data_IF_002754973301
#
_entry.id   IF_002754973301
#
_cell.length_a   1.000
_cell.length_b   1.000
_cell.length_c   1.000
_cell.angle_alpha   90.00
_cell.angle_beta   90.00
_cell.angle_gamma   90.00
#
_symmetry.space_group_name_H-M   'P 1'
#
loop_
_entity.id
_entity.type
_entity.pdbx_description
1 polymer ?
#
# COMPACT_ATOMS: atom_id res chain seq x y z
N UNK A 1 -12.85 -10.39 19.56
CA UNK A 1 -12.08 -11.03 18.82
C UNK A 1 -12.88 -11.86 17.88
N UNK A 2 -14.21 -12.73 18.55
CA UNK A 2 -14.71 -13.52 17.52
C UNK A 2 -15.92 -12.67 16.85
N UNK A 3 -16.91 -11.83 17.18
CA UNK A 3 -17.37 -10.88 16.69
C UNK A 3 -17.21 -10.15 15.46
N UNK A 4 -16.16 -9.59 15.55
CA UNK A 4 -15.11 -8.90 14.57
C UNK A 4 -14.95 -9.68 13.62
N UNK A 5 -14.14 -10.78 13.54
CA UNK A 5 -13.93 -11.70 12.26
C UNK A 5 -15.08 -12.41 11.81
N UNK A 6 -16.23 -12.76 12.37
CA UNK A 6 -17.37 -13.01 11.76
C UNK A 6 -18.16 -11.42 10.80
N UNK A 7 -17.63 -10.93 10.97
CA UNK A 7 -18.43 -9.61 10.05
C UNK A 7 -17.71 -9.36 8.98
N UNK A 8 -15.98 -9.52 9.59
CA UNK A 8 -15.40 -9.21 8.40
C UNK A 8 -15.42 -10.35 6.75
N UNK A 9 -15.52 -11.84 7.30
CA UNK A 9 -15.90 -12.65 6.47
C UNK A 9 -17.26 -12.65 5.69
N UNK A 10 -18.11 -11.89 6.35
CA UNK A 10 -19.31 -11.69 5.60
C UNK A 10 -19.47 -10.60 4.87
N UNK A 11 -18.60 -9.70 5.08
CA UNK A 11 -17.96 -8.07 4.64
C UNK A 11 -17.79 -8.77 3.31
N UNK A 12 -16.61 -9.94 3.12
CA UNK A 12 -15.82 -10.41 2.21
C UNK A 12 -16.50 -11.23 1.04
N UNK A 13 -17.15 -12.31 1.31
CA UNK A 13 -18.54 -12.77 1.03
C UNK A 13 -19.32 -11.91 0.19
N UNK A 14 -19.60 -10.98 0.51
CA UNK A 14 -20.03 -10.01 -0.34
C UNK A 14 -19.62 -9.35 -1.48
N UNK A 15 -18.75 -8.74 -1.35
CA UNK A 15 -17.44 -8.48 -2.12
C UNK A 15 -17.58 -9.65 -3.52
N UNK A 16 -16.98 -10.73 -3.20
CA UNK A 16 -16.98 -11.81 -4.12
C UNK A 16 -18.16 -12.40 -4.63
N UNK A 17 -19.57 -12.14 -4.50
CA UNK A 17 -20.27 -12.35 -4.67
C UNK A 17 -20.73 -10.92 -6.07
N UNK A 18 -20.47 -9.91 -5.82
CA UNK A 18 -20.15 -9.09 -6.89
C UNK A 18 -21.76 -8.20 -6.41
N UNK A 19 -21.65 -6.83 -7.28
CA UNK A 19 -22.89 -5.53 -6.78
C UNK A 19 -22.19 -4.81 -8.44
N UNK A 20 -23.48 -4.67 -9.17
CA UNK A 20 -23.60 -4.21 -9.99
C UNK A 20 -23.77 -2.21 -9.58
N UNK A 21 -22.27 -1.74 -9.69
CA UNK A 21 -21.51 -0.13 -10.12
C UNK A 21 -21.71 0.91 -11.12
N UNK A 22 -22.13 1.63 -10.80
CA UNK A 22 -22.03 2.12 -11.93
C UNK A 22 -20.65 3.36 -12.24
N UNK A 23 -19.69 2.80 -13.21
CA UNK A 23 -18.18 3.34 -12.99
C UNK A 23 -18.67 4.16 -14.70
N UNK A 24 -17.86 6.00 -13.74
CA UNK A 24 -18.03 6.89 -14.33
C UNK A 24 -16.54 7.25 -14.41
N UNK A 25 -16.49 7.64 -15.84
CA UNK A 25 -15.30 8.37 -16.73
C UNK A 25 -15.09 9.80 -16.42
N UNK A 26 -14.21 10.49 -16.50
CA UNK A 26 -13.77 11.94 -16.01
C UNK A 26 -14.44 13.03 -17.89
N UNK A 27 -14.58 11.66 -18.85
CA UNK A 27 -15.50 12.40 -20.41
C UNK A 27 -16.88 12.55 -19.79
N UNK A 28 -17.39 11.89 -19.02
CA UNK A 28 -19.27 11.79 -18.52
C UNK A 28 -19.53 10.80 -18.97
N UNK A 29 -18.97 9.32 -19.07
CA UNK A 29 -19.44 8.61 -20.35
C UNK A 29 -19.74 7.45 -18.99
N UNK A 30 -20.68 7.07 -18.67
CA UNK A 30 -21.48 5.80 -17.47
C UNK A 30 -21.43 4.05 -17.80
N UNK A 31 -20.92 3.41 -17.05
CA UNK A 31 -21.05 1.88 -17.71
C UNK A 31 -21.49 1.53 -16.51
N UNK A 32 -22.66 0.94 -16.32
CA UNK A 32 -22.67 0.05 -15.59
C UNK A 32 -21.91 -1.01 -15.43
N UNK A 33 -21.59 -2.32 -14.27
CA UNK A 33 -20.62 -2.99 -14.73
C UNK A 33 -20.97 -3.90 -13.10
N UNK A 34 -21.07 -4.82 -13.64
CA UNK A 34 -20.60 -5.73 -12.01
C UNK A 34 -19.19 -6.00 -11.41
N UNK A 35 -18.96 -5.44 -9.72
CA UNK A 35 -17.52 -5.30 -9.73
C UNK A 35 -18.02 -6.66 -9.12
N UNK A 36 -16.44 -7.20 -8.93
CA UNK A 36 -16.43 -8.30 -7.57
C UNK A 36 -15.20 -8.23 -7.23
N UNK A 37 -14.84 -9.22 -6.12
CA UNK A 37 -13.20 -9.26 -5.51
C UNK A 37 -13.13 -10.78 -6.00
N UNK A 38 -11.87 -10.78 -6.14
CA UNK A 38 -10.89 -11.80 -6.17
C UNK A 38 -9.86 -12.13 -5.03
N UNK A 39 -10.42 -12.51 -4.30
CA UNK A 39 -9.96 -12.98 -2.65
C UNK A 39 -8.50 -12.92 -2.82
N UNK A 40 -8.33 -14.50 -3.32
CA UNK A 40 -7.20 -14.76 -3.47
C UNK A 40 -6.25 -14.59 -4.56
N UNK A 41 -6.34 -14.03 -5.35
CA UNK A 41 -5.54 -13.17 -6.18
C UNK A 41 -5.21 -11.60 -5.73
N UNK A 42 -6.23 -11.16 -5.07
CA UNK A 42 -5.98 -10.24 -4.44
C UNK A 42 -6.31 -9.42 -5.31
N UNK A 43 -7.45 -8.77 -6.16
CA UNK A 43 -7.84 -7.68 -6.84
C UNK A 43 -9.04 -7.59 -7.20
N UNK A 44 -9.70 -6.73 -7.30
CA UNK A 44 -10.85 -6.40 -8.02
C UNK A 44 -10.85 -6.18 -9.80
N UNK A 45 -11.81 -6.79 -10.39
CA UNK A 45 -12.44 -6.74 -11.43
C UNK A 45 -13.97 -6.10 -11.81
N UNK A 46 -14.52 -6.15 -12.97
CA UNK A 46 -15.78 -6.11 -13.47
C UNK A 46 -16.08 -6.94 -14.82
N UNK A 47 -17.14 -7.22 -14.78
CA UNK A 47 -17.72 -7.73 -15.80
C UNK A 47 -18.33 -6.74 -17.00
N UNK A 48 -18.44 -6.63 -18.40
CA UNK A 48 -19.78 -6.51 -19.34
C UNK A 48 -18.70 -5.54 -20.50
N UNK A 49 -17.49 -5.33 -20.30
CA UNK A 49 -16.58 -4.37 -21.51
C UNK A 49 -17.02 -4.86 -22.98
N UNK A 50 -17.99 -4.04 -23.57
CA UNK A 50 -18.25 -4.24 -24.83
C UNK A 50 -17.58 -3.70 -26.20
N UNK A 51 -15.69 -3.58 -25.18
CA UNK A 51 -14.38 -3.86 -26.07
C UNK A 51 -14.29 -4.79 -26.87
N UNK A 52 -14.56 -4.95 -28.30
CA UNK A 52 -13.45 -6.06 -28.98
C UNK A 52 -12.39 -6.15 -27.98
N UNK A 53 -12.07 -7.74 -27.90
CA UNK A 53 -10.65 -8.05 -27.40
C UNK A 53 -10.03 -7.29 -26.35
N UNK A 54 -10.79 -6.60 -25.51
CA UNK A 54 -10.98 -5.49 -24.54
C UNK A 54 -10.78 -6.54 -23.03
N UNK A 55 -10.20 -7.12 -22.43
CA UNK A 55 -9.85 -7.96 -21.16
C UNK A 55 -10.07 -6.85 -20.20
N UNK A 56 -11.60 -7.13 -19.24
CA UNK A 56 -11.68 -6.07 -18.12
C UNK A 56 -10.35 -5.76 -17.44
N UNK A 57 -10.78 -4.79 -16.89
CA UNK A 57 -9.94 -4.33 -15.88
C UNK A 57 -9.50 -4.41 -14.50
N UNK A 58 -8.17 -4.83 -14.20
CA UNK A 58 -7.85 -5.32 -12.93
C UNK A 58 -7.56 -3.97 -11.95
N UNK A 59 -8.06 -4.39 -10.71
CA UNK A 59 -7.48 -3.18 -9.86
C UNK A 59 -6.78 -4.00 -8.91
N UNK A 60 -5.69 -4.12 -8.59
CA UNK A 60 -4.98 -5.15 -7.57
C UNK A 60 -5.30 -4.37 -6.28
N UNK A 61 -5.68 -4.82 -5.20
CA UNK A 61 -5.76 -4.16 -3.98
C UNK A 61 -4.09 -3.61 -3.47
N UNK A 62 -3.23 -4.25 -4.04
CA UNK A 62 -1.59 -3.84 -3.38
C UNK A 62 -1.00 -2.36 -4.28
N UNK A 63 -2.26 -1.92 -5.76
CA UNK A 63 -1.72 -0.91 -6.26
C UNK A 63 -2.99 0.68 -5.92
N UNK A 64 -3.76 0.05 -4.58
CA UNK A 64 -4.68 1.09 -4.17
C UNK A 64 -3.87 2.23 -3.28
N UNK A 65 -3.73 3.02 -3.77
CA UNK A 65 -3.31 4.19 -2.91
C UNK A 65 -4.01 4.77 -1.63
N UNK A 66 -5.62 4.78 -1.94
CA UNK A 66 -6.12 5.59 -1.01
C UNK A 66 -8.16 5.29 -1.90
N UNK A 67 -8.69 5.31 -1.20
CA UNK A 67 -10.30 4.98 -1.10
C UNK A 67 -10.76 6.18 -0.91
N UNK A 68 -11.38 6.63 -1.61
CA UNK A 68 -12.34 8.34 -1.04
C UNK A 68 -13.73 7.57 -1.39
N UNK A 69 -14.41 8.41 -0.36
CA UNK A 69 -16.42 8.44 -0.58
C UNK A 69 -16.66 9.69 -0.19
N UNK A 70 -17.84 9.47 -1.40
CA UNK A 70 -18.35 11.33 -1.38
C UNK A 70 -17.92 11.49 -2.68
N UNK A 71 -17.77 13.35 -2.49
CA UNK A 71 -17.34 14.00 -3.39
C UNK A 71 -15.20 14.48 -3.12
N UNK A 72 -14.89 13.69 -2.29
CA UNK A 72 -13.35 13.95 -2.57
C UNK A 72 -12.75 13.45 -3.58
N UNK A 73 -13.43 13.33 -4.43
CA UNK A 73 -12.99 12.66 -5.66
C UNK A 73 -13.46 13.61 -6.88
N UNK A 74 -12.75 14.89 -7.72
CA UNK A 74 -12.31 15.96 -8.50
C UNK A 74 -13.48 15.08 -9.09
N UNK A 75 -13.47 14.32 -10.32
CA UNK A 75 -14.01 13.44 -10.71
C UNK A 75 -16.02 14.25 -10.60
N UNK A 76 -16.17 13.51 -9.37
CA UNK A 76 -17.64 13.54 -9.02
C UNK A 76 -18.41 14.97 -8.84
N UNK A 77 -17.73 15.95 -8.71
CA UNK A 77 -18.19 17.24 -8.54
C UNK A 77 -18.17 17.80 -9.52
N UNK A 78 -17.06 17.75 -10.68
CA UNK A 78 -17.79 18.10 -12.13
C UNK A 78 -18.94 17.65 -12.97
N UNK A 79 -19.21 16.20 -12.20
CA UNK A 79 -19.82 15.72 -13.21
C UNK A 79 -21.50 16.02 -12.82
N UNK A 80 -21.35 16.48 -11.25
CA UNK A 80 -22.78 16.71 -10.68
C UNK A 80 -23.01 18.28 -11.14
N UNK A 81 -21.71 19.34 -11.19
CA UNK A 81 -21.87 20.11 -11.79
C UNK A 81 -22.58 20.08 -13.35
N UNK A 82 -22.01 19.25 -13.92
CA UNK A 82 -22.57 19.07 -15.63
C UNK A 82 -23.79 18.66 -15.50
N UNK A 83 -24.54 18.27 -14.19
CA UNK A 83 -25.45 17.86 -14.25
C UNK A 83 -25.70 16.49 -14.87
N UNK A 84 -24.66 15.81 -14.89
CA UNK A 84 -24.25 13.99 -15.44
C UNK A 84 -24.29 13.21 -14.40
N UNK A 85 -24.76 13.91 -13.04
CA UNK A 85 -24.97 12.90 -11.80
C UNK A 85 -25.93 13.43 -10.97
N UNK A 86 -26.81 12.91 -10.35
CA UNK A 86 -27.70 13.70 -9.42
C UNK A 86 -27.16 13.97 -7.97
N UNK A 87 -27.76 14.76 -7.29
CA UNK A 87 -27.12 15.59 -5.71
C UNK A 87 -27.35 14.34 -5.14
N UNK A 88 -28.29 13.22 -4.75
CA UNK A 88 -28.51 12.17 -4.17
C UNK A 88 -27.31 10.91 -4.32
N UNK A 89 -27.08 10.97 -5.45
CA UNK A 89 -25.85 10.26 -5.90
C UNK A 89 -24.61 9.94 -4.88
N UNK A 90 -24.60 11.37 -4.06
CA UNK A 90 -23.34 11.42 -3.63
C UNK A 90 -23.31 10.46 -2.50
N UNK A 91 -23.57 9.86 -1.70
CA UNK A 91 -23.98 9.13 -0.37
C UNK A 91 -24.08 7.55 -0.85
N UNK A 92 -23.97 7.45 -2.21
CA UNK A 92 -23.43 6.31 -2.97
C UNK A 92 -22.48 6.34 -3.41
N UNK A 93 -21.70 7.61 -3.47
CA UNK A 93 -20.25 7.54 -4.66
C UNK A 93 -19.30 7.22 -3.96
N UNK A 94 -18.10 6.09 -4.59
CA UNK A 94 -16.70 6.25 -4.04
C UNK A 94 -15.95 6.35 -4.82
N UNK A 95 -14.67 6.12 -4.48
CA UNK A 95 -13.68 6.60 -5.46
C UNK A 95 -12.02 5.26 -5.54
N UNK A 96 -11.69 4.77 -5.69
CA UNK A 96 -10.45 4.06 -6.11
C UNK A 96 -9.09 4.52 -6.51
N UNK A 97 -8.35 5.14 -5.55
CA UNK A 97 -7.39 6.05 -6.42
C UNK A 97 -6.42 4.73 -6.42
N UNK A 98 -5.20 4.81 -7.30
CA UNK A 98 -4.23 4.43 -7.62
C UNK A 98 -3.51 4.88 -9.01
N UNK A 99 -2.16 4.13 -8.95
CA UNK A 99 -1.06 4.86 -9.51
C UNK A 99 -0.18 6.17 -9.09
N UNK A 100 0.14 5.91 -8.25
CA UNK A 100 0.89 6.96 -7.24
C UNK A 100 -0.68 8.50 -7.02
N UNK A 101 -1.13 8.17 -6.70
CA UNK A 101 -2.47 9.17 -6.79
C UNK A 101 -2.75 9.54 -8.28
N UNK A 102 -2.46 9.22 -9.29
CA UNK A 102 -2.58 9.80 -10.89
C UNK A 102 -3.70 9.47 -11.34
N UNK A 103 -4.52 8.08 -10.60
CA UNK A 103 -5.47 7.55 -11.54
C UNK A 103 -6.97 7.31 -10.67
N UNK A 104 -8.20 7.81 -11.00
CA UNK A 104 -9.53 7.30 -10.44
C UNK A 104 -10.07 6.11 -10.86
N UNK A 105 -10.65 5.41 -10.00
CA UNK A 105 -12.50 4.57 -10.46
C UNK A 105 -13.17 4.81 -9.67
N UNK A 106 -13.95 5.73 -10.54
CA UNK A 106 -15.37 6.56 -9.32
C UNK A 106 -16.39 5.70 -10.13
N UNK A 107 -17.32 5.31 -9.08
CA UNK A 107 -18.34 4.23 -8.52
C UNK A 107 -19.72 4.97 -8.26
N UNK A 108 -20.49 4.37 -8.18
CA UNK A 108 -21.67 4.76 -7.62
C UNK A 108 -22.48 3.27 -7.82
N UNK A 109 -22.76 3.30 -6.15
CA UNK A 109 -23.03 2.23 -5.63
C UNK A 109 -24.59 2.71 -5.57
N UNK A 110 -25.89 0.73 -6.15
CA UNK A 110 -27.09 1.11 -5.52
C UNK A 110 -27.66 1.87 -4.42
N UNK A 111 -27.43 1.66 -3.20
CA UNK A 111 -27.44 2.32 -2.13
C UNK A 111 -25.94 2.40 -1.27
N UNK A 112 -26.45 3.37 -0.31
CA UNK A 112 -25.26 3.50 0.76
C UNK A 112 -24.99 3.00 1.68
N UNK A 113 -26.07 1.52 1.69
CA UNK A 113 -25.23 0.74 2.43
C UNK A 113 -24.14 -0.79 1.63
N UNK A 114 -24.17 -0.47 0.53
CA UNK A 114 -23.46 -1.41 -0.19
C UNK A 114 -22.29 0.13 -0.47
N UNK A 115 -22.25 1.06 -0.52
CA UNK A 115 -21.37 1.76 -0.48
C UNK A 115 -20.36 1.60 0.70
N UNK A 116 -20.88 1.42 1.83
CA UNK A 116 -20.29 1.96 2.99
C UNK A 116 -19.87 -0.19 2.96
N UNK A 117 -20.15 -0.33 2.87
CA UNK A 117 -19.49 -2.42 2.57
C UNK A 117 -18.58 -2.29 1.96
N UNK A 118 -18.68 -2.04 0.60
CA UNK A 118 -17.36 -1.66 -0.19
C UNK A 118 -15.93 -1.23 0.35
N UNK A 119 -16.54 0.31 0.69
CA UNK A 119 -14.87 0.83 1.00
C UNK A 119 -14.46 0.03 2.76
N UNK A 120 -15.35 0.06 3.36
CA UNK A 120 -15.04 -0.59 4.82
C UNK A 120 -14.21 -2.37 4.05
N UNK A 121 -14.39 -2.66 3.30
CA UNK A 121 -14.43 -3.96 2.82
C UNK A 121 -12.75 -4.33 2.39
N UNK A 122 -13.26 -3.22 1.43
CA UNK A 122 -11.40 -3.13 0.72
C UNK A 122 -10.78 -1.89 1.34
N UNK A 123 -11.10 -1.39 2.60
CA UNK A 123 -9.97 -0.05 3.50
C UNK A 123 -9.36 -1.35 4.34
N UNK A 124 -10.27 -2.35 4.59
CA UNK A 124 -10.08 -3.69 5.35
C UNK A 124 -8.76 -4.56 4.43
N UNK A 125 -9.06 -4.41 2.98
CA UNK A 125 -7.65 -5.19 2.50
C UNK A 125 -6.57 -4.76 2.77
N UNK A 126 -6.56 -3.55 2.23
CA UNK A 126 -5.25 -2.40 2.46
C UNK A 126 -4.83 -2.19 3.68
N UNK A 127 -5.44 -2.30 4.52
CA UNK A 127 -4.68 -2.80 6.07
C UNK A 127 -4.62 -4.07 6.39
N UNK A 128 -5.12 -5.11 5.56
CA UNK A 128 -4.82 -6.40 6.22
C UNK A 128 -2.85 -6.45 4.89
N UNK A 129 -3.02 -5.80 3.78
CA UNK A 129 -2.02 -5.62 3.37
C UNK A 129 -0.74 -5.10 4.38
N UNK A 130 -0.76 -3.67 5.01
CA UNK A 130 0.05 -3.46 5.87
C UNK A 130 0.55 -4.80 7.11
N UNK A 131 -0.81 -4.97 7.69
CA UNK A 131 -0.40 -6.28 8.46
C UNK A 131 0.10 -7.53 7.91
N UNK A 132 0.03 -8.00 6.30
CA UNK A 132 0.09 -9.25 5.68
C UNK A 132 1.53 -9.31 5.57
N UNK A 133 2.23 -8.09 5.17
CA UNK A 133 3.57 -7.77 4.77
C UNK A 133 4.55 -8.43 6.46
N UNK A 134 3.72 -8.21 7.58
CA UNK A 134 3.91 -8.89 8.53
C UNK A 134 3.89 -10.12 8.84
N UNK A 135 2.25 -10.86 8.34
CA UNK A 135 2.02 -12.07 8.28
C UNK A 135 2.45 -12.94 6.59
N UNK A 136 3.48 -12.60 6.22
CA UNK A 136 4.27 -13.01 5.05
C UNK A 136 5.25 -14.03 5.49
N UNK A 137 5.08 -14.22 6.83
CA UNK A 137 6.51 -14.89 7.07
C UNK A 137 5.43 -16.45 8.33
N UNK A 138 4.56 -16.99 7.23
CA UNK A 138 3.75 -18.13 7.53
C UNK A 138 4.22 -19.30 6.53
N UNK A 139 4.99 -18.59 5.95
CA UNK A 139 5.41 -19.61 4.58
C UNK A 139 6.22 -19.21 3.60
N UNK A 140 7.44 -18.16 3.79
CA UNK A 140 8.01 -17.98 2.99
C UNK A 140 7.76 -18.41 1.12
N UNK A 141 7.84 -19.44 1.52
CA UNK A 141 7.78 -20.80 0.44
C UNK A 141 6.10 -20.35 -0.13
N UNK A 142 5.28 -20.98 0.31
CA UNK A 142 4.23 -20.40 -0.04
C UNK A 142 4.58 -19.23 -0.95
N UNK A 143 4.51 -18.37 -0.70
CA UNK A 143 4.67 -16.94 -1.18
C UNK A 143 5.23 -16.69 -2.16
N UNK A 144 6.51 -17.16 -2.58
CA UNK A 144 7.41 -18.05 -3.70
C UNK A 144 6.49 -18.41 -4.66
N UNK A 145 5.94 -19.50 -4.01
CA UNK A 145 4.54 -20.77 -4.97
C UNK A 145 3.81 -20.06 -5.31
N UNK A 146 3.34 -18.62 -5.11
CA UNK A 146 2.20 -17.63 -5.31
C UNK A 146 2.75 -17.22 -7.05
N UNK A 147 4.09 -16.73 -6.53
CA UNK A 147 4.32 -15.80 -7.90
C UNK A 147 5.00 -17.43 -9.21
N UNK A 148 5.48 -18.68 -8.76
CA UNK A 148 5.58 -19.40 -9.60
C UNK A 148 3.89 -20.14 -10.45
N UNK A 149 2.99 -19.71 -10.01
CA UNK A 149 1.29 -20.06 -10.31
C UNK A 149 1.14 -19.02 -10.80
N UNK A 150 1.69 -17.85 -10.65
CA UNK A 150 1.49 -16.14 -11.46
C UNK A 150 2.00 -16.75 -12.79
N UNK A 151 3.48 -16.78 -12.92
CA UNK A 151 4.51 -17.25 -14.19
C UNK A 151 4.03 -18.05 -15.08
N UNK A 152 3.10 -19.53 -14.46
CA UNK A 152 2.60 -20.23 -15.61
C UNK A 152 1.75 -20.73 -15.84
N UNK A 153 2.09 -19.64 -16.64
CA UNK A 153 0.57 -18.73 -17.38
C UNK A 153 -0.12 -20.24 -18.85
N UNK A 154 0.96 -20.78 -18.93
CA UNK A 154 0.21 -22.34 -19.82
C UNK A 154 -0.15 -23.73 -18.75
N UNK A 155 -0.22 -23.33 -17.57
CA UNK A 155 -0.94 -24.22 -16.20
C UNK A 155 -0.32 -25.30 -16.56
N UNK A 156 1.13 -25.76 -17.45
CA UNK A 156 1.79 -26.84 -17.01
C UNK A 156 2.39 -27.22 -16.24
N UNK A 157 2.17 -26.48 -14.73
CA UNK A 157 2.87 -26.81 -13.77
C UNK A 157 4.47 -26.70 -13.28
N UNK A 158 5.02 -26.54 -14.69
CA UNK A 158 6.12 -25.86 -14.51
C UNK A 158 6.89 -24.45 -14.93
N UNK A 159 7.57 -24.34 -15.16
CA UNK A 159 8.19 -22.65 -15.29
C UNK A 159 9.44 -23.15 -16.63
N UNK A 160 8.91 -23.01 -17.65
CA UNK A 160 10.21 -22.63 -18.72
C UNK A 160 10.82 -21.28 -18.44
N UNK A 161 11.99 -21.26 -18.90
CA UNK A 161 13.25 -20.69 -18.68
C UNK A 161 12.52 -18.76 -19.45
N UNK A 162 11.57 -18.87 -19.98
CA UNK A 162 10.96 -18.09 -20.87
C UNK A 162 9.96 -17.21 -19.86
N UNK A 163 9.04 -17.50 -19.19
CA UNK A 163 8.01 -17.51 -17.98
C UNK A 163 9.31 -17.39 -16.91
N UNK A 164 9.93 -17.75 -16.29
CA UNK A 164 11.00 -17.41 -15.22
C UNK A 164 11.27 -15.91 -15.65
N UNK A 165 11.85 -15.55 -17.13
CA UNK A 165 12.50 -14.33 -17.20
C UNK A 165 11.33 -13.15 -17.37
N UNK A 166 10.38 -13.21 -17.54
CA UNK A 166 8.97 -12.60 -18.02
C UNK A 166 8.77 -12.55 -16.07
N UNK A 167 8.70 -13.29 -15.75
CA UNK A 167 8.26 -13.29 -14.30
C UNK A 167 9.40 -12.03 -13.56
N UNK A 168 10.48 -12.37 -13.85
CA UNK A 168 11.62 -11.10 -13.42
C UNK A 168 11.86 -9.78 -13.88
N UNK A 169 11.37 -10.07 -15.51
CA UNK A 169 11.26 -8.38 -15.75
C UNK A 169 9.77 -7.69 -15.36
N UNK A 170 8.81 -8.44 -15.84
CA UNK A 170 7.75 -7.73 -16.02
C UNK A 170 7.10 -7.19 -14.54
N UNK A 171 7.30 -8.97 -13.73
CA UNK A 171 6.15 -8.65 -12.02
C UNK A 171 7.78 -8.32 -10.99
N UNK A 172 8.93 -9.03 -11.17
CA UNK A 172 10.03 -8.09 -10.05
C UNK A 172 10.89 -7.33 -10.44
N UNK A 173 10.74 -6.68 -11.61
CA UNK A 173 11.49 -5.40 -11.97
C UNK A 173 13.07 -5.78 -11.74
N UNK A 174 13.39 -7.09 -12.02
CA UNK A 174 14.70 -7.91 -12.13
C UNK A 174 15.33 -7.58 -13.47
N UNK A 175 15.97 -7.30 -13.59
CA UNK A 175 17.21 -6.97 -14.78
C UNK A 175 18.08 -7.93 -14.41
N UNK A 176 18.65 -9.04 -15.21
CA UNK A 176 19.82 -10.03 -14.58
C UNK A 176 20.13 -10.29 -16.41
N UNK A 177 21.60 -10.37 -16.46
CA UNK A 177 22.11 -10.42 -17.39
C UNK A 177 21.69 -12.09 -18.16
N UNK A 178 21.51 -12.48 -19.08
CA UNK A 178 21.41 -13.83 -19.53
C UNK A 178 22.05 -14.89 -19.07
N UNK A 179 23.26 -14.65 -18.91
CA UNK A 179 24.96 -15.91 -18.30
C UNK A 179 24.81 -15.94 -17.10
N UNK A 180 23.91 -15.19 -16.40
CA UNK A 180 23.96 -15.19 -14.87
C UNK A 180 22.79 -15.95 -14.59
N UNK A 181 21.47 -15.92 -15.55
CA UNK A 181 20.41 -16.63 -15.63
C UNK A 181 20.52 -17.65 -15.80
N UNK A 182 20.76 -18.48 -17.21
CA UNK A 182 21.59 -19.69 -17.27
C UNK A 182 22.49 -20.14 -16.38
N UNK A 183 23.43 -19.68 -15.39
CA UNK A 183 23.66 -20.26 -14.73
C UNK A 183 22.93 -20.52 -13.23
N UNK A 184 22.28 -19.83 -12.80
CA UNK A 184 21.60 -20.19 -11.85
C UNK A 184 20.50 -21.27 -12.47
N UNK A 185 19.30 -20.90 -13.54
CA UNK A 185 18.54 -21.83 -14.11
C UNK A 185 19.13 -23.15 -13.42
N UNK A 186 20.46 -23.57 -14.41
CA UNK A 186 20.76 -24.76 -14.88
C UNK A 186 21.23 -25.59 -13.46
N UNK A 187 21.54 -24.86 -12.22
CA UNK A 187 22.31 -24.86 -11.20
C UNK A 187 21.13 -25.69 -10.70
N UNK A 188 20.09 -25.34 -10.54
CA UNK A 188 18.52 -25.52 -9.50
C UNK A 188 17.73 -26.80 -10.41
N UNK A 189 17.84 -26.88 -11.37
CA UNK A 189 17.33 -27.84 -12.62
C UNK A 189 17.75 -29.38 -12.37
N UNK A 190 16.85 -30.19 -12.05
CA UNK A 190 17.47 -31.74 -11.81
C UNK A 190 17.07 -32.09 -12.76
N UNK A 191 16.08 -32.05 -13.97
CA UNK A 191 15.53 -32.76 -14.67
C UNK A 191 16.19 -32.49 -16.22
N UNK A 192 15.73 -33.61 -17.04
CA UNK A 192 16.34 -33.45 -18.15
C UNK A 192 15.61 -32.52 -19.37
N UNK A 193 14.76 -31.58 -18.87
CA UNK A 193 13.63 -30.87 -19.26
C UNK A 193 14.15 -29.22 -19.31
N UNK A 194 14.35 -28.36 -20.16
CA UNK A 194 14.69 -26.87 -19.84
C UNK A 194 13.13 -26.01 -18.72
N UNK A 195 13.02 -26.45 -17.83
CA UNK A 195 12.11 -26.34 -16.79
C UNK A 195 12.30 -26.30 -15.72
N UNK A 196 11.60 -25.33 -14.94
CA UNK A 196 11.90 -25.73 -13.05
C UNK A 196 10.10 -26.31 -12.45
N UNK A 197 10.11 -27.05 -11.81
CA UNK A 197 9.19 -27.88 -11.15
C UNK A 197 9.15 -26.38 -9.68
N UNK A 198 7.55 -26.52 -8.92
CA UNK A 198 7.86 -25.82 -8.23
C UNK A 198 9.07 -25.76 -7.15
N UNK A 199 9.98 -27.33 -6.28
CA UNK A 199 10.88 -26.84 -5.35
C UNK A 199 11.94 -26.65 -6.17
N UNK A 200 12.52 -26.79 -7.11
CA UNK A 200 13.45 -25.95 -8.03
C UNK A 200 12.97 -24.89 -8.51
N UNK A 201 11.91 -24.13 -8.54
CA UNK A 201 11.70 -22.89 -8.65
C UNK A 201 11.50 -21.86 -6.58
N UNK A 202 11.63 -22.49 -6.23
CA UNK A 202 11.66 -21.97 -4.94
C UNK A 202 13.21 -21.76 -4.33
N UNK A 203 14.16 -23.24 -4.81
CA UNK A 203 15.30 -22.67 -4.65
C UNK A 203 15.88 -21.87 -6.02
N UNK A 204 15.64 -21.28 -7.09
CA UNK A 204 15.91 -20.30 -7.66
C UNK A 204 15.57 -19.25 -7.44
N UNK A 205 14.62 -19.10 -6.74
CA UNK A 205 14.30 -17.86 -6.39
C UNK A 205 14.77 -17.05 -4.92
N UNK A 206 14.90 -17.99 -3.86
CA UNK A 206 15.90 -18.19 -2.70
C UNK A 206 17.25 -17.61 -3.28
N UNK A 207 18.13 -18.14 -4.49
CA UNK A 207 19.10 -18.04 -4.77
C UNK A 207 19.28 -16.62 -5.32
N UNK A 208 18.42 -16.21 -5.89
CA UNK A 208 18.39 -14.78 -6.71
C UNK A 208 18.13 -13.72 -5.20
N UNK A 209 17.34 -14.15 -4.31
CA UNK A 209 17.13 -12.94 -2.86
C UNK A 209 18.13 -13.09 -2.17
N UNK A 210 19.26 -13.96 -2.45
CA UNK A 210 20.17 -13.98 -1.22
C UNK A 210 20.67 -12.45 -0.53
N UNK A 211 20.39 -12.29 0.35
CA UNK A 211 20.80 -11.24 1.53
C UNK A 211 22.40 -11.21 2.52
N UNK A 212 23.37 -11.26 1.12
CA UNK A 212 24.52 -11.70 1.91
C UNK A 212 25.01 -10.36 2.58
N UNK A 213 24.21 -9.35 2.50
CA UNK A 213 24.56 -7.98 3.86
C UNK A 213 24.13 -8.23 5.08
N UNK A 214 23.32 -9.09 5.34
CA UNK A 214 22.05 -9.48 6.58
C UNK A 214 23.23 -10.86 6.94
N UNK A 215 23.47 -11.67 6.48
CA UNK A 215 24.59 -12.32 6.55
C UNK A 215 26.11 -11.51 6.85
N UNK A 216 26.48 -10.98 6.43
CA UNK A 216 27.73 -10.09 6.85
C UNK A 216 27.62 -9.40 8.44
N UNK A 217 26.50 -9.07 8.57
CA UNK A 217 26.05 -8.35 9.59
C UNK A 217 25.89 -9.44 10.79
N UNK A 218 25.39 -10.28 10.69
CA UNK A 218 25.21 -11.16 11.50
C UNK A 218 26.43 -12.04 11.77
N UNK A 219 27.48 -12.20 11.29
CA UNK A 219 28.50 -12.90 11.34
C UNK A 219 29.47 -12.14 12.41
N UNK A 220 28.83 -10.43 12.45
CA UNK A 220 29.67 -10.06 13.57
C UNK A 220 29.20 -9.75 14.97
N UNK A 221 28.04 -10.63 15.29
CA UNK A 221 27.31 -11.01 16.62
C UNK A 221 27.54 -12.22 16.75
N UNK A 222 27.66 -13.60 15.79
CA UNK A 222 27.84 -14.71 16.07
C UNK A 222 29.04 -15.17 16.15
N UNK A 223 29.41 -15.36 17.94
CA UNK A 223 30.93 -16.38 17.85
C UNK A 223 30.90 -17.57 18.26
N UNK A 224 29.94 -18.52 18.17
CA UNK A 224 29.62 -19.67 18.26
C UNK A 224 29.74 -20.60 16.97
N UNK A 225 31.03 -21.23 16.82
CA UNK A 225 31.14 -22.34 15.54
C UNK A 225 31.63 -21.48 14.19
N UNK A 226 33.04 -21.86 14.37
CA UNK A 226 34.23 -20.79 13.50
C UNK A 226 33.53 -21.27 11.82
N UNK A 227 33.03 -21.85 11.29
CA UNK A 227 32.55 -22.59 9.82
C UNK A 227 30.76 -22.49 9.40
N UNK A 228 30.52 -21.82 9.80
CA UNK A 228 29.03 -21.22 9.35
C UNK A 228 29.03 -20.66 8.48
N UNK A 229 28.03 -21.51 7.17
CA UNK A 229 27.79 -20.76 5.81
C UNK A 229 26.31 -19.98 6.14
N UNK A 230 26.10 -19.32 4.71
CA UNK A 230 24.71 -18.55 4.65
C UNK A 230 23.77 -19.62 5.47
N UNK A 231 23.57 -21.15 4.73
CA UNK A 231 22.79 -21.61 4.90
C UNK A 231 22.22 -22.58 6.72
N UNK A 232 23.62 -22.80 7.09
CA UNK A 232 23.24 -22.91 8.55
C UNK A 232 24.18 -21.79 9.55
N UNK A 233 24.17 -20.66 9.54
CA UNK A 233 24.48 -19.52 10.19
C UNK A 233 23.45 -19.24 11.37
N UNK A 234 23.74 -19.15 12.58
CA UNK A 234 22.99 -19.17 13.89
C UNK A 234 22.81 -18.13 14.54
N UNK A 235 22.36 -17.42 15.64
CA UNK A 235 23.09 -16.68 16.58
C UNK A 235 21.95 -17.03 17.89
N UNK A 236 22.87 -17.20 19.10
CA UNK A 236 22.24 -18.44 20.21
C UNK A 236 21.48 -16.91 20.72
N UNK A 237 20.46 -17.14 21.74
CA UNK A 237 19.85 -16.11 22.87
C UNK A 237 20.67 -15.17 23.88
N UNK A 238 22.46 -15.77 23.70
CA UNK A 238 23.05 -14.79 24.12
C UNK A 238 23.63 -13.84 23.10
N UNK A 239 23.99 -14.45 22.10
CA UNK A 239 24.17 -13.62 20.82
C UNK A 239 23.24 -12.64 20.47
N UNK A 240 21.73 -12.71 19.88
CA UNK A 240 21.10 -12.31 19.95
C UNK A 240 20.66 -11.19 21.07
N UNK A 241 20.81 -11.56 22.39
CA UNK A 241 20.65 -10.18 23.43
C UNK A 241 21.92 -9.07 23.21
N UNK A 242 23.09 -9.56 22.71
CA UNK A 242 24.34 -8.98 22.76
C UNK A 242 23.86 -7.95 21.71
N UNK A 243 23.55 -8.57 20.30
CA UNK A 243 23.03 -7.54 18.89
C UNK A 243 21.86 -6.26 19.53
N UNK A 244 20.84 -6.50 20.23
CA UNK A 244 19.89 -5.87 20.47
C UNK A 244 20.25 -5.23 21.32
N UNK A 245 21.46 -5.24 22.37
CA UNK A 245 21.95 -4.20 23.43
C UNK A 245 22.54 -3.31 22.75
N UNK A 246 23.84 -3.93 22.07
CA UNK A 246 24.61 -3.19 21.15
C UNK A 246 24.10 -2.27 19.83
N UNK A 247 22.90 -2.56 19.47
CA UNK A 247 21.98 -2.00 18.35
C UNK A 247 20.75 -1.15 18.81
N UNK A 248 20.50 -1.01 20.56
CA UNK A 248 19.78 -0.20 20.96
C UNK A 248 19.65 1.36 20.62
N UNK A 249 18.34 1.46 20.20
CA UNK A 249 18.23 2.95 19.86
C UNK A 249 17.00 3.10 21.20
N UNK A 250 17.53 4.85 21.25
CA UNK A 250 15.91 5.10 22.36
C UNK A 250 14.77 4.97 22.01
N UNK A 251 14.64 5.21 20.78
CA UNK A 251 12.87 4.25 20.36
C UNK A 251 12.66 2.76 20.32
N UNK A 252 13.74 2.39 20.73
CA UNK A 252 13.65 1.01 20.46
C UNK A 252 12.88 0.18 21.90
N UNK A 253 11.97 -0.75 21.49
CA UNK A 253 11.32 -1.45 23.16
C UNK A 253 12.23 -2.16 23.99
N UNK A 254 12.48 -2.08 25.28
CA UNK A 254 13.49 -2.07 26.00
C UNK A 254 13.87 -3.76 26.10
N UNK A 255 14.75 -4.19 25.40
CA UNK A 255 14.77 -5.92 25.78
C UNK A 255 16.54 -5.86 26.64
N UNK A 256 15.93 -6.29 27.61
CA UNK A 256 17.24 -6.30 28.89
C UNK A 256 17.84 -8.00 29.05
N UNK A 257 16.95 -8.98 28.75
CA UNK A 257 16.60 -10.51 29.73
C UNK A 257 17.04 -10.92 28.55
N UNK A 258 17.22 -12.58 29.15
CA UNK A 258 17.39 -14.37 28.17
C UNK A 258 16.43 -14.21 27.65
N UNK A 259 15.33 -14.20 28.75
CA UNK A 259 13.63 -14.22 28.62
C UNK A 259 13.26 -13.34 27.24
N UNK A 260 13.50 -12.00 27.59
CA UNK A 260 12.70 -11.68 26.29
C UNK A 260 13.77 -11.78 24.86
N UNK A 261 14.84 -12.07 24.70
CA UNK A 261 15.09 -12.40 23.18
C UNK A 261 15.08 -13.71 23.10
N UNK A 262 14.90 -14.95 24.01
CA UNK A 262 13.99 -15.99 23.93
C UNK A 262 12.34 -15.71 23.03
N UNK A 263 11.66 -14.58 23.28
CA UNK A 263 10.46 -14.57 22.90
C UNK A 263 10.93 -13.97 21.70
N UNK A 264 11.72 -13.25 21.11
CA UNK A 264 12.03 -12.63 20.10
C UNK A 264 12.31 -13.98 18.96
N UNK A 265 13.01 -14.85 19.40
CA UNK A 265 13.35 -16.10 18.83
C UNK A 265 12.15 -17.12 18.25
N UNK A 266 11.22 -17.29 19.56
CA UNK A 266 9.76 -17.78 19.53
C UNK A 266 8.91 -17.37 18.42
N UNK A 267 9.20 -15.80 18.25
CA UNK A 267 8.29 -14.88 17.32
C UNK A 267 8.37 -15.21 15.95
N UNK A 268 9.79 -14.71 15.40
CA UNK A 268 10.43 -14.94 14.04
C UNK A 268 11.33 -15.91 13.76
N UNK A 269 11.74 -16.59 14.37
CA UNK A 269 11.90 -18.17 13.70
C UNK A 269 11.19 -19.35 13.84
N UNK A 270 11.24 -19.53 12.34
CA UNK A 270 10.73 -20.45 12.00
C UNK A 270 10.42 -22.07 11.69
N UNK A 271 11.82 -22.00 12.00
CA UNK A 271 12.65 -23.28 12.00
C UNK A 271 12.16 -24.05 13.24
N UNK A 272 10.98 -25.03 13.13
CA UNK A 272 10.90 -25.75 14.49
C UNK A 272 12.00 -26.40 15.51
N UNK A 273 13.18 -26.85 14.68
CA UNK A 273 14.14 -27.34 15.46
C UNK A 273 15.06 -26.20 16.00
N UNK A 274 15.48 -25.18 15.25
CA UNK A 274 15.64 -23.67 15.71
C UNK A 274 14.99 -23.18 16.84
N UNK A 275 13.98 -23.12 16.73
CA UNK A 275 13.54 -22.27 18.13
C UNK A 275 13.64 -22.71 19.08
N UNK A 276 13.21 -24.58 19.15
CA UNK A 276 13.59 -25.24 20.15
C UNK A 276 14.64 -25.23 20.99
N UNK A 277 15.35 -25.36 20.29
CA UNK A 277 16.83 -24.93 20.41
C UNK A 277 17.42 -23.53 20.77
N UNK A 278 16.70 -22.70 21.24
CA UNK A 278 16.75 -21.03 21.27
C UNK A 278 17.77 -20.72 19.80
N UNK A 279 17.73 -20.61 18.77
CA UNK A 279 18.62 -20.23 17.71
C UNK A 279 18.02 -19.78 16.78
N UNK A 280 18.50 -18.32 16.37
CA UNK A 280 17.63 -17.97 15.27
C UNK A 280 18.71 -17.84 13.89
N UNK A 281 18.13 -18.30 12.88
CA UNK A 281 18.46 -18.24 11.57
C UNK A 281 19.20 -17.18 10.85
N UNK A 282 19.19 -17.18 9.84
CA UNK A 282 19.44 -15.90 9.12
C UNK A 282 18.21 -15.23 8.54
N UNK A 283 17.33 -16.48 8.07
CA UNK A 283 15.82 -15.93 7.68
C UNK A 283 15.22 -15.41 9.09
N UNK A 284 15.18 -16.50 10.57
CA UNK A 284 14.53 -15.52 11.73
C UNK A 284 14.77 -13.76 11.55
N UNK A 285 16.59 -13.72 11.66
CA UNK A 285 16.71 -12.44 12.09
C UNK A 285 16.60 -11.36 10.87
N UNK A 286 16.67 -11.80 9.55
CA UNK A 286 15.52 -10.91 8.66
C UNK A 286 14.17 -10.39 8.63
N UNK A 287 13.36 -11.56 9.54
CA UNK A 287 11.99 -11.25 9.67
C UNK A 287 11.99 -10.38 10.72
N UNK A 288 12.90 -10.62 12.20
CA UNK A 288 12.97 -9.65 12.75
C UNK A 288 13.20 -7.93 12.49
N UNK A 289 14.20 -8.09 11.49
CA UNK A 289 14.69 -6.53 11.29
C UNK A 289 13.63 -5.88 10.10
N UNK A 290 12.57 -6.81 9.88
CA UNK A 290 11.45 -6.34 9.14
C UNK A 290 10.50 -6.30 9.63
N UNK A 291 9.91 -6.39 11.08
CA UNK A 291 9.19 -6.33 11.83
C UNK A 291 9.11 -4.95 12.35
N UNK A 292 7.77 -4.74 12.82
CA UNK A 292 7.31 -3.67 13.52
C UNK A 292 8.51 -3.07 14.87
N UNK A 293 8.45 -4.11 15.84
CA UNK A 293 9.64 -3.81 16.44
C UNK A 293 10.69 -2.93 16.20
N UNK A 294 11.59 -3.23 14.92
CA UNK A 294 12.55 -2.60 14.35
C UNK A 294 12.18 -1.58 12.91
N UNK A 295 11.32 -1.06 13.51
CA UNK A 295 10.52 0.20 11.99
C UNK A 295 11.36 1.39 12.58
N UNK A 296 12.23 1.94 11.86
CA UNK A 296 13.12 2.85 11.90
C UNK A 296 11.85 4.02 11.80
N UNK A 297 10.43 4.21 11.43
CA UNK A 297 9.61 5.20 11.32
C UNK A 297 9.05 5.04 13.06
N UNK A 298 8.85 6.53 14.03
CA UNK A 298 8.33 6.80 15.41
C UNK A 298 6.54 5.63 15.21
N UNK A 299 6.62 4.75 14.31
CA UNK A 299 5.18 4.05 14.69
C UNK A 299 4.45 4.16 16.21
N UNK A 300 5.03 4.80 17.47
CA UNK A 300 4.56 4.73 18.53
C UNK A 300 4.45 6.11 19.01
N UNK A 301 5.01 7.23 18.12
CA UNK A 301 4.42 8.57 17.95
C UNK A 301 3.96 9.49 16.97
N UNK A 302 3.94 8.23 15.80
CA UNK A 302 3.41 9.06 14.61
C UNK A 302 1.52 9.09 15.13
N UNK A 303 0.76 8.67 15.87
CA UNK A 303 -0.27 8.82 15.98
C UNK A 303 -1.16 8.75 17.17
N UNK A 304 -0.31 9.30 18.69
CA UNK A 304 -0.24 10.67 19.37
C UNK A 304 0.29 11.84 18.85
N UNK A 305 -0.89 12.93 19.81
CA UNK A 305 -0.15 13.80 19.36
C UNK A 305 0.66 14.01 21.07
N UNK A 306 2.20 14.14 20.94
CA UNK A 306 2.60 14.26 22.25
C UNK A 306 3.48 15.34 22.67
N UNK A 307 3.81 16.37 21.47
CA UNK A 307 4.43 17.64 21.92
C UNK A 307 3.26 17.97 22.58
N UNK A 308 3.83 19.07 24.02
CA UNK A 308 3.13 20.12 24.81
C UNK A 308 2.56 21.21 23.44
N UNK A 309 1.04 21.22 23.83
CA UNK A 309 0.30 21.88 22.87
C UNK A 309 -0.42 23.08 23.36
N UNK A 310 0.21 23.33 24.37
CA UNK A 310 -0.55 24.60 25.56
C UNK A 310 0.65 26.21 25.61
N UNK A 311 1.48 25.67 24.09
CA UNK A 311 2.88 26.89 24.12
C UNK A 311 2.10 28.11 23.28
N UNK A 312 2.76 29.02 23.59
CA UNK A 312 2.10 30.18 22.53
C UNK A 312 2.23 29.76 21.11
N UNK A 313 1.92 30.16 20.08
CA UNK A 313 1.56 30.04 18.61
C UNK A 313 2.85 29.82 17.89
N UNK A 314 3.51 31.08 18.30
CA UNK A 314 5.19 31.15 17.81
C UNK A 314 6.21 30.18 18.06
N UNK A 315 5.53 29.66 19.16
CA UNK A 315 6.75 28.04 19.59
C UNK A 315 6.41 27.07 18.47
N UNK A 316 5.63 26.81 17.61
CA UNK A 316 5.25 25.85 16.64
C UNK A 316 5.57 26.24 15.04
N UNK A 317 6.19 25.22 14.50
CA UNK A 317 6.46 24.93 13.02
C UNK A 317 4.90 24.35 12.88
N UNK A 318 4.41 25.40 11.43
CA UNK A 318 2.79 25.27 11.24
C UNK A 318 2.77 24.71 10.03
N UNK A 319 2.12 23.56 9.54
CA UNK A 319 2.28 23.37 8.34
C UNK A 319 1.26 24.43 7.21
N UNK A 320 2.22 24.96 6.54
CA UNK A 320 1.22 25.96 5.41
C UNK A 320 1.28 25.73 4.21
N UNK A 321 0.43 26.20 3.48
CA UNK A 321 0.39 26.19 1.94
C UNK A 321 0.02 26.98 1.23
N UNK A 322 1.32 28.01 0.52
CA UNK A 322 1.21 29.20 -0.71
C UNK A 322 0.57 28.66 -1.55
N UNK A 323 -0.46 30.05 -1.82
CA UNK A 323 -1.06 29.83 -3.20
C UNK A 323 -2.09 28.72 -3.49
N UNK A 324 -2.59 27.92 -2.56
CA UNK A 324 -3.56 26.78 -2.29
C UNK A 324 -4.16 26.30 -3.00
N UNK A 325 -5.07 27.56 -3.98
CA UNK A 325 -5.48 27.26 -5.30
C UNK A 325 -5.38 26.85 -6.83
N UNK A 326 -4.01 27.25 -6.77
CA UNK A 326 -2.88 26.32 -8.07
C UNK A 326 -2.62 24.85 -7.82
N UNK A 327 -2.65 24.10 -8.93
CA UNK A 327 -2.33 23.03 -9.01
C UNK A 327 -0.88 22.86 -9.96
N UNK A 328 -0.19 23.59 -10.95
CA UNK A 328 0.77 23.09 -11.76
C UNK A 328 1.40 24.47 -11.70
N UNK A 329 1.35 25.48 -12.26
CA UNK A 329 1.58 26.73 -12.77
C UNK A 329 1.00 28.37 -12.02
N UNK A 330 2.15 28.91 -12.20
CA UNK A 330 1.79 30.13 -11.17
C UNK A 330 1.49 31.03 -12.14
N UNK A 331 1.38 30.57 -13.50
CA UNK A 331 0.98 31.41 -14.70
C UNK A 331 0.04 30.96 -15.59
N UNK A 332 -0.33 30.28 -15.52
CA UNK A 332 -1.32 29.62 -16.24
C UNK A 332 -1.49 28.37 -15.80
N UNK A 333 -3.55 28.16 -16.20
CA UNK A 333 -4.16 26.84 -15.70
C UNK A 333 -5.38 27.34 -15.14
N UNK A 334 -5.97 26.49 -14.18
CA UNK A 334 -6.95 26.95 -13.31
C UNK A 334 -6.82 26.93 -11.57
N UNK A 335 -7.81 27.09 -11.05
CA UNK A 335 -7.73 27.64 -10.09
C UNK A 335 -8.96 26.29 -8.69
N UNK A 336 -8.39 25.61 -8.26
CA UNK A 336 -8.89 24.43 -8.21
C UNK A 336 -9.64 24.43 -6.39
N UNK A 337 -10.85 24.37 -6.28
CA UNK A 337 -11.10 24.60 -5.04
C UNK A 337 -10.67 22.90 -4.24
N UNK A 338 -10.77 22.17 -4.75
CA UNK A 338 -10.47 21.11 -3.92
C UNK A 338 -9.08 20.66 -3.65
N UNK A 339 -8.21 21.80 -4.10
CA UNK A 339 -6.82 21.56 -3.31
C UNK A 339 -6.84 22.23 -2.11
N UNK A 340 -8.01 23.17 -1.40
CA UNK A 340 -7.95 22.97 -0.01
C UNK A 340 -8.41 21.90 0.65
N UNK A 341 -9.10 21.12 0.03
CA UNK A 341 -9.61 19.48 1.00
C UNK A 341 -8.57 19.21 1.09
N UNK A 342 -7.37 18.68 0.02
CA UNK A 342 -6.43 17.81 -0.11
C UNK A 342 -5.42 18.44 0.80
N UNK A 343 -5.29 19.55 0.95
CA UNK A 343 -4.08 19.96 2.10
C UNK A 343 -4.13 20.40 3.29
N UNK A 344 -5.66 20.21 3.40
CA UNK A 344 -6.38 20.13 5.06
C UNK A 344 -6.30 18.59 5.50
N UNK A 345 -6.95 17.68 4.72
CA UNK A 345 -6.53 16.35 5.11
C UNK A 345 -5.42 15.69 4.92
N UNK A 346 -4.63 16.68 4.08
CA UNK A 346 -2.70 16.25 4.34
C UNK A 346 -1.83 17.09 6.22
N UNK A 347 -2.98 17.09 6.94
CA UNK A 347 -3.18 17.89 8.05
C UNK A 347 -1.96 19.71 8.06
N UNK A 348 -2.07 20.30 6.99
CA UNK A 348 -2.12 21.72 6.89
C UNK A 348 -2.64 22.44 7.62
N UNK A 349 -2.49 23.31 8.58
CA UNK A 349 -3.24 24.62 9.30
C UNK A 349 -3.26 25.69 8.66
N UNK A 350 -2.33 26.28 8.31
CA UNK A 350 -2.78 27.90 7.11
C UNK A 350 -2.61 27.42 5.50
N UNK A 351 -3.73 28.25 5.11
CA UNK A 351 -3.92 28.58 3.47
C UNK A 351 -3.93 29.67 3.10
N UNK A 352 -3.85 29.77 1.80
CA UNK A 352 -3.83 31.44 1.64
C UNK A 352 -5.15 31.28 -0.05
N UNK A 353 -5.43 32.36 0.26
CA UNK A 353 -6.76 32.97 -0.62
C UNK A 353 -6.48 34.32 -0.74
N UNK A 354 -6.13 34.20 -2.04
CA UNK A 354 -5.75 35.52 -2.74
C UNK A 354 -7.36 36.39 -3.48
N UNK A 355 -7.88 37.07 -2.81
CA UNK A 355 -9.19 37.42 -2.96
C UNK A 355 -9.00 38.68 -4.00
N UNK A 356 -10.02 38.68 -5.07
CA UNK A 356 -10.56 39.67 -5.61
C UNK A 356 -12.22 39.79 -5.96
N UNK A 357 -12.57 41.26 -6.42
CA UNK A 357 -13.73 41.03 -6.76
C UNK A 357 -14.24 40.75 -8.03
N UNK A 358 -15.35 39.70 -8.55
CA UNK A 358 -15.80 39.42 -9.55
C UNK A 358 -16.59 40.01 -10.46
N UNK A 359 -17.07 39.81 -11.90
CA UNK A 359 -17.41 40.56 -12.32
C UNK A 359 -18.73 40.62 -12.17
N UNK A 360 -19.71 39.71 -11.50
CA UNK A 360 -20.95 39.42 -11.24
C UNK A 360 -21.25 40.01 -9.91
N UNK A 361 -20.39 40.79 -9.16
CA UNK A 361 -20.15 41.30 -7.90
C UNK A 361 -19.81 40.58 -6.70
N UNK A 362 -19.58 39.12 -6.74
CA UNK A 362 -19.45 37.73 -5.68
C UNK A 362 -17.52 38.05 -5.93
N UNK A 363 -17.08 37.76 -4.80
CA UNK A 363 -15.69 37.63 -4.57
C UNK A 363 -15.40 36.16 -5.08
N UNK A 364 -13.83 36.38 -5.73
CA UNK A 364 -13.31 35.41 -6.71
C UNK A 364 -11.72 35.55 -5.91
N UNK A 365 -11.24 33.85 -5.98
CA UNK A 365 -9.98 33.74 -6.09
C UNK A 365 -9.03 33.51 -7.15
N UNK A 366 -7.80 34.53 -7.33
CA UNK A 366 -6.95 34.05 -8.23
C UNK A 366 -6.01 34.73 -8.11
N UNK A 367 -4.91 34.39 -9.08
CA UNK A 367 -3.47 35.32 -8.84
C UNK A 367 -3.30 36.23 -10.16
N UNK A 368 -3.49 37.38 -9.34
CA UNK A 368 -3.29 38.27 -10.16
C UNK A 368 -2.32 38.90 -11.39
N UNK A 369 -2.74 39.19 -12.16
CA UNK A 369 -2.05 39.44 -13.56
C UNK A 369 -1.40 37.96 -14.18
N UNK A 370 -1.77 37.12 -14.19
CA UNK A 370 -1.37 35.33 -14.68
C UNK A 370 -3.12 35.24 -15.70
N UNK A 371 -3.04 34.34 -16.27
CA UNK A 371 -3.35 33.41 -16.60
C UNK A 371 -4.48 32.23 -16.79
N UNK A 372 -4.45 32.85 -15.23
CA UNK A 372 -4.62 31.33 -14.59
C UNK A 372 -6.95 31.58 -14.20
N UNK A 373 -7.32 30.73 -14.35
CA UNK A 373 -8.64 30.79 -14.00
C UNK A 373 -9.66 31.26 -12.55
N UNK A 374 -10.06 31.91 -12.54
CA UNK A 374 -10.32 31.99 -11.44
C UNK A 374 -11.69 31.20 -10.53
N UNK A 375 -11.91 31.26 -9.52
CA UNK A 375 -12.64 30.39 -8.74
C UNK A 375 -13.25 31.19 -7.68
N UNK A 376 -14.93 30.42 -7.16
CA UNK A 376 -15.49 31.59 -6.30
C UNK A 376 -14.86 30.93 -4.86
N UNK A 377 -14.56 32.26 -4.07
CA UNK A 377 -14.59 32.29 -2.94
C UNK A 377 -15.72 31.24 -2.47
N UNK A 378 -16.79 31.85 -2.48
CA UNK A 378 -17.72 31.00 -1.69
C UNK A 378 -17.98 29.10 -1.55
N UNK A 379 -17.64 28.91 -3.19
CA UNK A 379 -17.26 27.81 -3.72
C UNK A 379 -16.29 27.20 -2.55
N UNK A 380 -15.11 27.68 -2.58
CA UNK A 380 -14.10 27.31 -1.70
C UNK A 380 -14.25 27.14 -0.15
N UNK A 381 -14.98 28.12 0.50
CA UNK A 381 -15.39 28.12 1.89
C UNK A 381 -16.25 27.16 2.36
N UNK A 382 -17.20 26.92 0.93
CA UNK A 382 -18.05 25.61 1.34
C UNK A 382 -17.22 24.47 1.22
N UNK A 383 -16.77 24.33 0.45
CA UNK A 383 -15.89 23.01 0.15
C UNK A 383 -14.94 22.74 1.35
N UNK A 384 -14.21 23.39 2.09
CA UNK A 384 -13.35 23.46 3.31
C UNK A 384 -14.24 22.90 4.69
N UNK A 385 -15.40 23.78 4.59
CA UNK A 385 -15.84 23.56 5.78
C UNK A 385 -15.99 22.05 6.76
N UNK A 386 -16.73 21.00 5.88
CA UNK A 386 -16.28 19.46 6.67
C UNK A 386 -15.05 18.90 6.82
N UNK A 387 -14.01 19.79 6.19
CA UNK A 387 -12.42 19.34 6.17
C UNK A 387 -11.64 19.83 7.19
N UNK A 388 -12.32 20.95 7.57
CA UNK A 388 -10.94 21.90 8.44
C UNK A 388 -10.51 20.87 9.61
N UNK A 389 -11.04 20.24 10.41
CA UNK A 389 -10.96 19.54 11.62
C UNK A 389 -10.69 18.08 11.61
N UNK A 390 -10.96 17.44 10.45
CA UNK A 390 -11.16 15.93 9.91
C UNK A 390 -9.84 15.04 10.42
N UNK A 391 -8.52 15.87 9.88
CA UNK A 391 -6.94 15.30 9.79
C UNK A 391 -6.23 15.51 11.30
N UNK A 392 -6.79 16.71 11.83
CA UNK A 392 -5.95 17.50 12.50
C UNK A 392 -7.38 18.24 13.31
N UNK A 393 -7.48 18.18 15.10
CA UNK A 393 -8.29 18.94 15.40
C UNK A 393 -8.17 20.53 15.51
#
# INVERSE_FOLDING_TARGET
MAETNDTIAQLIHQLKAGVVMVKHKDNGKKYPRQFFLHEREGYITYDGSRKLNGKPRIYRVNDIDEIRTGFAAQTFDELVQRRKIKSNDHDRAFSIIYDNHRKGAHLIAPDMKTRDLWVSGLQHLVDQRSNKRQHHLIGEENWILEFFHAADTNKSQTLSKKECRDLLSNSLNIEMPDNIFENMFNKVQKTQYDVLNPVEFVTFFKMLTRRKDLYTIMQKFVKTGLQQTMENIYMDKHELLYFLRLTKNENMKHIDSLNQAQKVIDEFEMNNEFREKGFLSLDGFRNMLLSRNFDITESSLSHKIYQDMTRPICDYYINTSHNTYLFYSQVSGNSDPEAYNRVLLMGCRAVELDCYDGDDGKPIVKHAFTLVNPCSFESIIRRMKPNLFKASP
#
